data_IF_695391915654
#
_entry.id   IF_695391915654
#
_cell.length_a   1.000
_cell.length_b   1.000
_cell.length_c   1.000
_cell.angle_alpha   90.00
_cell.angle_beta   90.00
_cell.angle_gamma   90.00
#
_symmetry.space_group_name_H-M   'P 1'
#
loop_
_entity.id
_entity.type
_entity.pdbx_description
1 polymer ?
#
# COMPACT_ATOMS: atom_id res chain seq x y z
N UNK A 1 37.24 31.29 -7.76
CA UNK A 1 36.14 30.48 -6.82
C UNK A 1 35.30 30.03 -7.65
N UNK A 2 35.46 28.56 -7.37
CA UNK A 2 34.56 27.64 -8.07
C UNK A 2 33.09 28.24 -6.98
N UNK A 3 31.95 28.33 -7.95
CA UNK A 3 30.96 28.30 -7.35
C UNK A 3 30.33 27.50 -5.95
N UNK A 4 29.65 27.63 -5.34
CA UNK A 4 29.73 26.61 -4.36
C UNK A 4 28.31 25.55 -4.94
N UNK A 5 28.81 24.63 -4.47
CA UNK A 5 27.75 23.40 -4.73
C UNK A 5 26.56 23.29 -4.13
N UNK A 6 25.62 23.22 -4.74
CA UNK A 6 24.74 23.73 -4.67
C UNK A 6 24.50 22.36 -3.24
N UNK A 7 23.79 22.85 -2.31
CA UNK A 7 23.09 21.78 -1.08
C UNK A 7 22.71 20.96 -1.73
N UNK A 8 22.44 19.93 -1.94
CA UNK A 8 21.09 18.56 -2.38
C UNK A 8 19.99 19.18 -1.55
N UNK A 9 19.22 20.14 -1.70
CA UNK A 9 18.00 20.42 -0.82
C UNK A 9 17.02 18.87 -1.36
N UNK A 10 16.76 17.67 -0.03
CA UNK A 10 16.12 16.67 0.30
C UNK A 10 14.75 17.01 -0.37
N UNK A 11 13.92 16.89 -1.51
CA UNK A 11 12.94 17.38 -1.49
C UNK A 11 12.30 16.01 -0.83
N UNK A 12 11.27 16.62 -0.19
CA UNK A 12 10.17 16.21 0.74
C UNK A 12 8.84 15.41 -0.36
N UNK A 13 9.09 14.43 -0.68
CA UNK A 13 8.23 13.77 -1.77
C UNK A 13 6.86 13.31 -1.09
N UNK A 14 7.02 13.25 -0.10
CA UNK A 14 5.76 12.92 0.72
C UNK A 14 5.88 12.68 2.15
N UNK A 15 5.03 13.26 3.07
CA UNK A 15 4.79 13.22 4.43
C UNK A 15 3.17 13.16 4.91
N UNK A 16 3.43 12.64 5.78
CA UNK A 16 1.55 12.48 6.62
C UNK A 16 0.83 13.87 6.93
N UNK A 17 -0.06 13.72 6.29
CA UNK A 17 -0.90 15.20 7.01
C UNK A 17 -1.00 14.59 8.76
N UNK A 18 -1.30 15.90 9.51
CA UNK A 18 -1.13 15.11 10.64
C UNK A 18 -2.80 15.47 10.70
N UNK A 19 -3.02 14.36 12.03
CA UNK A 19 -4.07 13.92 12.75
C UNK A 19 -4.34 12.23 11.98
N UNK A 20 -5.67 11.94 10.96
CA UNK A 20 -5.76 10.39 10.70
C UNK A 20 -4.82 9.47 10.27
N UNK A 21 -4.11 10.64 9.37
CA UNK A 21 -2.96 9.77 8.53
C UNK A 21 -1.56 9.60 8.94
N UNK A 22 -1.39 10.43 9.77
CA UNK A 22 -0.02 10.21 11.05
C UNK A 22 -0.54 9.54 11.58
N UNK A 23 -1.20 9.11 12.39
CA UNK A 23 -1.94 8.10 13.02
C UNK A 23 -1.68 6.57 12.50
N UNK A 24 -2.09 6.50 11.16
CA UNK A 24 -2.23 5.54 9.93
C UNK A 24 -1.17 4.46 10.31
N UNK A 25 0.14 6.29 9.75
CA UNK A 25 1.66 5.56 9.69
C UNK A 25 2.18 5.03 10.65
N UNK A 26 1.79 5.65 12.12
CA UNK A 26 2.83 5.23 13.56
C UNK A 26 1.88 4.11 13.94
N UNK A 27 1.21 3.83 13.70
CA UNK A 27 0.23 2.69 13.85
C UNK A 27 0.64 1.09 13.75
N UNK A 28 1.16 0.86 14.56
CA UNK A 28 1.77 -0.86 14.78
C UNK A 28 1.17 -1.93 15.08
N UNK A 29 -0.07 -1.85 15.11
CA UNK A 29 -1.49 -3.22 15.20
C UNK A 29 -1.59 -3.49 14.07
N UNK A 30 -1.96 -4.76 14.30
CA UNK A 30 -1.84 -5.79 12.82
C UNK A 30 -3.07 -5.24 12.04
N UNK A 31 -3.94 -4.92 12.63
CA UNK A 31 -5.68 -4.80 11.60
C UNK A 31 -5.72 -2.75 12.43
N UNK A 32 -6.37 -2.58 11.67
CA UNK A 32 -6.82 -1.11 11.04
C UNK A 32 -7.93 -0.71 10.57
N UNK A 33 -8.32 -0.28 11.03
CA UNK A 33 -10.07 0.07 10.41
C UNK A 33 -9.73 1.78 10.53
N UNK A 34 -10.21 2.23 9.07
CA UNK A 34 -10.63 3.70 9.15
C UNK A 34 -11.03 4.54 8.34
N UNK A 35 -12.45 4.79 9.01
CA UNK A 35 -13.26 5.19 9.11
C UNK A 35 -12.89 6.39 8.44
N UNK A 36 -14.18 7.38 7.78
CA UNK A 36 -14.44 9.14 7.27
C UNK A 36 -14.80 9.13 5.88
N UNK A 37 -15.06 10.60 5.62
CA UNK A 37 -15.60 10.68 4.48
C UNK A 37 -14.49 10.40 3.05
N UNK A 38 -14.53 10.54 2.43
CA UNK A 38 -13.95 10.66 1.07
C UNK A 38 -13.64 11.83 0.86
N UNK A 39 -12.13 11.55 0.41
CA UNK A 39 -11.18 12.84 0.28
C UNK A 39 -10.44 13.23 1.45
N UNK A 40 -10.93 12.03 2.56
CA UNK A 40 -9.46 12.36 3.82
C UNK A 40 -8.52 11.64 4.08
N UNK A 41 -7.78 11.52 2.70
CA UNK A 41 -6.37 11.04 2.51
C UNK A 41 -5.88 9.65 2.67
N UNK A 42 -7.19 9.01 2.72
CA UNK A 42 -6.46 7.16 3.30
C UNK A 42 -6.04 6.82 2.72
N UNK A 43 -6.40 6.66 1.30
CA UNK A 43 -5.52 6.00 0.34
C UNK A 43 -4.17 6.69 0.25
N UNK A 44 -3.99 7.93 0.18
CA UNK A 44 -2.58 8.82 0.29
C UNK A 44 -1.94 8.15 1.59
N UNK A 45 -2.33 8.00 2.49
CA UNK A 45 -1.84 7.46 3.77
C UNK A 45 -1.20 6.37 3.86
N UNK A 46 -2.03 4.90 3.54
CA UNK A 46 -1.89 3.66 3.07
C UNK A 46 -0.64 3.53 1.73
N UNK A 47 -0.53 4.43 0.82
CA UNK A 47 0.72 4.22 0.07
C UNK A 47 1.63 4.64 0.48
N UNK A 48 2.12 5.95 1.50
CA UNK A 48 3.03 6.31 1.59
C UNK A 48 3.59 5.40 3.15
N UNK A 49 2.91 5.20 4.20
CA UNK A 49 3.21 4.43 4.96
C UNK A 49 3.82 3.11 4.00
N UNK A 50 2.91 2.15 3.18
CA UNK A 50 3.95 1.43 2.30
C UNK A 50 5.15 1.77 1.70
N UNK A 51 5.40 2.80 1.46
CA UNK A 51 6.69 2.61 1.12
C UNK A 51 7.90 3.02 2.12
N UNK A 52 7.21 3.76 3.09
CA UNK A 52 8.13 3.64 4.44
C UNK A 52 8.59 1.93 4.61
N UNK A 53 7.51 1.28 4.85
CA UNK A 53 7.17 -0.26 5.19
C UNK A 53 8.50 -0.45 3.65
N UNK A 54 8.38 -0.45 2.64
CA UNK A 54 9.30 -0.84 1.52
C UNK A 54 10.69 -0.48 1.99
N UNK A 55 10.61 0.52 1.72
CA UNK A 55 12.27 1.21 1.91
C UNK A 55 13.39 0.47 3.65
N UNK A 56 12.29 -0.11 4.65
CA UNK A 56 12.68 -0.74 5.69
C UNK A 56 12.97 -2.34 5.73
N UNK A 57 12.20 -3.25 4.81
CA UNK A 57 11.91 -4.31 4.51
C UNK A 57 12.19 -5.12 3.19
N UNK A 58 12.55 -3.72 2.05
CA UNK A 58 12.83 -4.41 0.80
C UNK A 58 12.29 -5.24 0.35
N UNK A 59 12.71 -6.40 -0.22
CA UNK A 59 12.18 -7.75 -1.37
C UNK A 59 11.70 -8.16 -0.51
N UNK A 60 11.34 -8.16 1.16
CA UNK A 60 10.70 -8.84 2.08
C UNK A 60 9.26 -8.51 1.81
N UNK A 61 8.79 -6.91 1.53
CA UNK A 61 7.51 -6.44 1.61
C UNK A 61 6.87 -6.53 0.14
N UNK A 62 5.56 -6.88 0.44
CA UNK A 62 4.87 -7.18 -0.40
C UNK A 62 3.35 -6.95 0.17
N UNK A 63 2.69 -6.16 -0.31
CA UNK A 63 1.12 -5.49 -0.30
C UNK A 63 0.53 -5.16 -1.41
N UNK A 64 -0.75 -5.72 -0.89
CA UNK A 64 -2.04 -5.52 -2.11
C UNK A 64 -3.04 -4.65 -1.39
N UNK A 65 -3.79 -4.08 -2.21
CA UNK A 65 -4.70 -3.14 -2.00
C UNK A 65 -6.13 -3.38 -3.04
N UNK A 66 -6.92 -3.93 -2.51
CA UNK A 66 -7.87 -4.51 -2.66
C UNK A 66 -8.92 -3.19 -3.38
N UNK A 67 -9.66 -3.29 -4.52
CA UNK A 67 -10.84 -2.30 -4.44
C UNK A 67 -12.09 -3.32 -5.20
N UNK A 68 -13.17 -2.86 -4.89
CA UNK A 68 -14.31 -3.42 -5.88
C UNK A 68 -14.47 -3.56 -7.16
N UNK A 69 -14.01 -2.33 -7.88
CA UNK A 69 -14.40 -1.85 -9.36
C UNK A 69 -12.71 -1.87 -9.99
N UNK A 70 -12.71 -1.44 -11.19
CA UNK A 70 -11.45 -1.05 -12.05
C UNK A 70 -11.95 0.47 -12.15
N UNK A 71 -12.56 1.52 -12.10
CA UNK A 71 -12.60 2.53 -11.99
C UNK A 71 -12.67 3.12 -10.79
N UNK A 72 -12.50 2.85 -9.46
CA UNK A 72 -12.36 2.89 -7.82
C UNK A 72 -10.70 2.62 -8.22
N UNK A 73 -10.06 1.80 -8.81
CA UNK A 73 -8.43 1.49 -8.26
C UNK A 73 -7.66 2.56 -9.05
N UNK A 74 -8.34 2.98 -10.23
CA UNK A 74 -7.55 4.32 -11.61
C UNK A 74 -6.90 5.72 -10.33
N UNK A 75 -7.55 5.86 -9.65
CA UNK A 75 -7.08 6.72 -9.19
C UNK A 75 -6.13 6.59 -7.82
N UNK A 76 -6.06 5.35 -7.27
CA UNK A 76 -5.19 4.72 -6.60
C UNK A 76 -3.89 4.54 -6.88
N UNK A 77 -4.03 4.23 -8.26
CA UNK A 77 -2.77 3.80 -9.31
C UNK A 77 -2.13 5.44 -9.84
N UNK A 78 -3.06 6.13 -10.14
CA UNK A 78 -2.62 7.16 -10.46
C UNK A 78 -2.22 8.11 -9.49
N UNK A 79 -2.18 8.15 -8.19
CA UNK A 79 -1.74 8.65 -7.26
C UNK A 79 -0.35 7.79 -6.43
N UNK A 80 -0.37 6.41 -6.80
CA UNK A 80 0.81 5.33 -6.43
C UNK A 80 2.07 6.13 -7.73
N UNK A 81 1.47 6.20 -8.82
CA UNK A 81 2.58 6.81 -9.85
C UNK A 81 3.09 8.17 -9.47
N UNK A 82 2.67 9.03 -8.90
CA UNK A 82 3.09 10.53 -7.84
C UNK A 82 4.17 10.36 -7.09
N UNK A 83 3.78 8.78 -6.12
CA UNK A 83 4.49 8.45 -5.07
C UNK A 83 5.93 7.70 -5.17
N UNK A 84 5.68 7.07 -5.85
CA UNK A 84 6.51 5.37 -6.30
C UNK A 84 7.35 6.25 -7.33
N UNK A 85 7.15 6.59 -8.48
CA UNK A 85 8.02 6.80 -9.36
C UNK A 85 9.11 7.49 -9.27
N UNK A 86 9.16 9.14 -8.03
CA UNK A 86 10.01 9.63 -7.87
C UNK A 86 11.29 8.82 -7.77
N UNK A 87 11.11 7.44 -6.56
CA UNK A 87 11.70 6.87 -5.80
C UNK A 87 12.71 5.70 -6.67
N UNK A 88 12.00 5.68 -8.09
CA UNK A 88 12.69 4.06 -9.40
C UNK A 88 12.10 3.28 -8.81
N UNK A 89 10.58 3.28 -8.54
CA UNK A 89 9.50 2.58 -8.69
C UNK A 89 9.24 1.96 -10.09
N UNK A 90 8.62 1.24 -10.53
CA UNK A 90 8.33 0.70 -11.83
C UNK A 90 7.23 -0.28 -11.97
N UNK A 91 6.09 0.49 -12.84
CA UNK A 91 4.97 -0.14 -12.58
C UNK A 91 4.83 -0.97 -13.91
N UNK A 92 4.18 -2.20 -13.51
CA UNK A 92 3.46 -2.88 -14.54
C UNK A 92 1.98 -3.01 -14.69
N UNK A 93 1.64 -2.30 -16.11
CA UNK A 93 0.44 -2.28 -16.36
C UNK A 93 -0.39 -3.62 -16.08
N UNK A 94 -0.30 -4.65 -17.42
CA UNK A 94 -0.55 -5.77 -17.31
C UNK A 94 -1.05 -6.25 -16.14
N UNK A 95 -0.14 -6.39 -15.10
CA UNK A 95 -0.15 -6.90 -13.64
C UNK A 95 -0.64 -5.88 -12.64
N UNK A 96 -0.91 -4.72 -12.87
CA UNK A 96 -1.30 -4.08 -11.90
C UNK A 96 -0.38 -3.84 -10.76
N UNK A 97 0.86 -3.79 -11.00
CA UNK A 97 1.72 -3.96 -9.97
C UNK A 97 2.94 -2.92 -9.94
N UNK A 98 3.46 -2.67 -8.96
CA UNK A 98 4.88 -1.78 -8.47
C UNK A 98 5.64 -2.44 -8.29
N UNK A 99 7.49 -2.74 -9.09
CA UNK A 99 8.51 -3.41 -8.19
C UNK A 99 9.37 -2.05 -8.01
N UNK A 100 9.26 -2.20 -6.71
CA UNK A 100 9.89 -1.10 -5.90
C UNK A 100 11.45 -1.10 -5.96
N UNK A 101 12.34 -0.39 -5.94
CA UNK A 101 13.89 -0.24 -6.08
C UNK A 101 14.35 -1.29 -4.95
N UNK A 102 14.30 -1.37 -3.69
CA UNK A 102 14.96 -2.52 -3.10
C UNK A 102 13.85 -4.32 -3.47
N UNK A 103 13.08 -4.27 -4.04
CA UNK A 103 12.60 -5.29 -4.30
C UNK A 103 11.48 -6.03 -4.01
N UNK A 104 10.65 -4.61 -3.38
CA UNK A 104 9.34 -4.57 -2.61
C UNK A 104 8.27 -4.80 -3.65
N UNK A 105 7.32 -5.22 -3.41
CA UNK A 105 6.16 -4.88 -3.93
C UNK A 105 4.82 -4.49 -3.90
N UNK A 106 4.00 -3.68 -4.55
CA UNK A 106 3.00 -3.21 -4.45
C UNK A 106 1.73 -3.13 -5.83
N UNK A 107 0.69 -4.29 -5.10
CA UNK A 107 0.03 -4.51 -6.35
C UNK A 107 -1.47 -4.15 -5.92
N UNK A 108 -1.94 -3.54 -6.97
CA UNK A 108 -3.61 -3.67 -7.37
C UNK A 108 -4.22 -4.70 -7.47
N UNK A 109 -5.72 -4.75 -6.94
CA UNK A 109 -6.44 -5.94 -7.40
C UNK A 109 -8.16 -5.87 -6.85
N UNK A 110 -8.72 -6.88 -7.45
CA UNK A 110 -10.00 -6.46 -7.42
C UNK A 110 -10.86 -7.49 -6.84
N UNK A 111 -11.64 -6.99 -6.14
CA UNK A 111 -12.77 -8.46 -5.41
C UNK A 111 -13.70 -7.93 -5.57
N UNK A 112 -14.22 -8.56 -6.61
CA UNK A 112 -15.45 -8.74 -6.58
C UNK A 112 -16.57 -10.03 -6.28
N UNK A 113 -15.91 -11.02 -5.64
CA UNK A 113 -16.65 -12.51 -5.34
C UNK A 113 -15.20 -12.84 -4.33
N UNK A 114 -15.81 -14.06 -3.84
CA UNK A 114 -14.86 -14.46 -2.96
C UNK A 114 -14.09 -15.42 -3.48
N UNK A 115 -14.57 -16.06 -4.57
CA UNK A 115 -13.60 -16.78 -5.53
C UNK A 115 -12.02 -15.90 -5.96
N UNK A 116 -12.15 -14.85 -6.37
CA UNK A 116 -10.93 -13.52 -6.25
C UNK A 116 -10.35 -13.67 -5.34
N UNK A 117 -10.32 -13.28 -3.57
CA UNK A 117 -9.80 -13.79 -2.70
C UNK A 117 -9.04 -15.04 -2.52
N UNK A 118 -9.56 -16.53 -3.33
CA UNK A 118 -9.46 -17.42 -3.29
C UNK A 118 -7.48 -17.51 -4.36
N UNK A 119 -7.50 -16.62 -5.11
CA UNK A 119 -6.49 -16.23 -6.13
C UNK A 119 -4.89 -16.14 -5.33
N UNK A 120 -5.48 -15.46 -3.65
CA UNK A 120 -4.39 -14.70 -3.14
C UNK A 120 -4.19 -15.40 -2.38
N UNK A 121 -4.72 -17.00 -1.65
CA UNK A 121 -3.89 -17.91 -0.79
C UNK A 121 -3.04 -19.06 -1.12
N UNK A 122 -2.17 -18.60 0.12
CA UNK A 122 -0.78 -19.18 -0.26
C UNK A 122 0.24 -18.15 -0.96
N UNK A 123 -0.11 -16.79 -1.26
CA UNK A 123 1.02 -15.90 -1.94
C UNK A 123 1.64 -15.14 -0.52
N UNK A 124 2.69 -15.25 -0.38
CA UNK A 124 3.59 -14.33 0.77
C UNK A 124 3.16 -12.42 0.75
N UNK A 125 1.77 -12.45 1.12
CA UNK A 125 1.51 -10.79 1.50
C UNK A 125 1.77 -10.04 2.68
N UNK A 126 2.68 -9.20 2.82
CA UNK A 126 2.79 -8.69 3.60
C UNK A 126 1.91 -7.83 4.91
N UNK A 127 1.10 -6.86 3.76
CA UNK A 127 -0.05 -6.03 4.06
C UNK A 127 -0.95 -6.07 3.22
N UNK A 128 -1.96 -5.62 3.37
CA UNK A 128 -3.22 -5.57 2.82
C UNK A 128 -3.99 -4.61 3.03
N UNK A 129 -4.84 -3.97 2.55
CA UNK A 129 -5.37 -3.07 2.43
C UNK A 129 -7.04 -3.20 1.57
N UNK A 130 -7.76 -2.99 2.07
CA UNK A 130 -9.27 -3.08 1.58
C UNK A 130 -9.79 -1.62 1.53
N UNK A 131 -9.99 -1.29 0.47
CA UNK A 131 -10.72 0.09 0.36
C UNK A 131 -12.67 -0.06 0.74
N UNK A 132 -13.13 0.48 0.42
CA UNK A 132 -14.26 0.78 1.08
C UNK A 132 -15.18 -0.32 1.31
N UNK A 133 -14.39 -0.73 2.29
CA UNK A 133 -14.90 -2.41 2.96
C UNK A 133 -16.17 -2.22 2.97
N UNK A 134 -16.93 -1.17 3.40
CA UNK A 134 -18.37 -1.07 3.96
C UNK A 134 -19.46 -1.21 2.67
N UNK A 135 -18.73 -1.26 1.35
CA UNK A 135 -19.55 -1.79 0.19
C UNK A 135 -19.95 -2.95 -0.06
N UNK A 136 -18.94 -3.76 0.77
CA UNK A 136 -19.01 -4.91 0.30
C UNK A 136 -20.36 -5.47 1.77
N UNK A 137 -21.48 -6.48 0.61
CA UNK A 137 -22.61 -6.96 1.69
C UNK A 137 -21.97 -8.18 2.84
N UNK A 138 -21.30 -8.75 2.16
CA UNK A 138 -20.49 -9.96 3.44
C UNK A 138 -18.84 -9.35 3.59
N UNK A 139 -19.03 -8.86 4.94
CA UNK A 139 -18.01 -8.61 5.87
C UNK A 139 -17.18 -10.26 6.11
N UNK A 140 -17.49 -11.03 5.85
CA UNK A 140 -16.62 -12.34 5.42
C UNK A 140 -16.25 -12.14 4.44
N UNK A 141 -16.19 -11.74 3.49
CA UNK A 141 -14.92 -11.32 2.30
C UNK A 141 -13.92 -10.57 2.38
N UNK A 142 -14.23 -9.41 2.87
CA UNK A 142 -12.88 -8.51 3.68
C UNK A 142 -11.96 -9.18 4.74
N UNK A 143 -12.92 -10.12 5.81
CA UNK A 143 -12.11 -10.99 6.46
C UNK A 143 -11.35 -11.77 6.19
N UNK A 144 -11.98 -12.73 5.47
CA UNK A 144 -11.26 -13.88 4.24
C UNK A 144 -9.76 -13.17 3.60
N UNK A 145 -9.83 -12.32 3.22
CA UNK A 145 -8.58 -11.99 1.91
C UNK A 145 -7.52 -11.52 2.93
N UNK A 146 -7.95 -10.50 4.22
CA UNK A 146 -7.00 -10.50 5.52
C UNK A 146 -6.48 -11.68 6.35
N UNK A 147 -7.46 -12.33 6.41
CA UNK A 147 -6.62 -13.79 7.27
C UNK A 147 -5.82 -14.96 6.23
N UNK A 148 -6.13 -14.72 4.81
CA UNK A 148 -5.65 -15.94 3.81
C UNK A 148 -4.25 -14.84 3.37
N UNK A 149 -4.20 -13.50 3.48
CA UNK A 149 -3.29 -12.93 2.92
C UNK A 149 -2.18 -12.70 3.84
N UNK A 150 -2.23 -12.09 5.06
CA UNK A 150 -1.66 -11.88 6.02
C UNK A 150 -0.76 -13.30 6.83
N UNK A 151 0.09 -13.72 6.68
CA UNK A 151 0.86 -14.58 7.79
C UNK A 151 2.02 -13.50 8.27
N UNK A 152 1.82 -13.38 9.54
CA UNK A 152 2.79 -12.42 10.43
C UNK A 152 4.18 -13.05 10.10
N UNK A 153 5.20 -12.03 8.98
CA UNK A 153 6.32 -12.63 9.28
C UNK A 153 7.25 -12.69 10.93
N UNK A 154 7.00 -13.45 11.17
CA UNK A 154 7.81 -14.12 12.02
C UNK A 154 9.99 -13.50 12.23
N UNK A 155 9.85 -12.30 11.96
CA UNK A 155 11.13 -11.80 12.82
C UNK A 155 11.89 -12.65 13.38
N UNK A 156 12.95 -13.71 12.78
CA UNK A 156 14.04 -13.89 13.34
C UNK A 156 15.03 -13.21 13.73
N UNK A 157 14.73 -12.31 14.97
CA UNK A 157 16.29 -11.77 15.17
C UNK A 157 17.39 -12.62 15.26
N UNK A 158 18.40 -12.14 14.25
CA UNK A 158 19.51 -12.77 14.51
C UNK A 158 20.51 -11.87 15.48
#
# INVERSE_FOLDING_TARGET
>A
MPPPKKANSIELVWAPQPGPQQALVECTLSEVFMGGARGGGKTDGVLGKWLLKERRYGRHFNAVMFRRTTVSAEDAIERSRELYAPFGGKFNEAKLRWRMPNGGRVSFAYLENLADANQYQGRNVTDVWIEEAGQYENPARSIACSAYCARPMAFRSR
#
